data_IF_268656491029
#
_entry.id   IF_268656491029
#
_cell.length_a   1.000
_cell.length_b   1.000
_cell.length_c   1.000
_cell.angle_alpha   90.00
_cell.angle_beta   90.00
_cell.angle_gamma   90.00
#
_symmetry.space_group_name_H-M   'P 1'
#
loop_
_entity.id
_entity.type
_entity.pdbx_description
1 polymer ?
#
# COMPACT_ATOMS: atom_id res chain seq x y z
N UNK A 1 11.88 -8.89 -10.25
CA UNK A 1 12.81 -7.24 -9.69
C UNK A 1 13.49 -7.87 -8.61
N UNK A 2 14.49 -7.12 -8.36
CA UNK A 2 15.54 -7.16 -6.77
C UNK A 2 14.30 -6.92 -5.43
N UNK A 3 14.01 -7.11 -4.48
CA UNK A 3 13.48 -7.66 -3.91
C UNK A 3 13.29 -5.89 -2.74
N UNK A 4 14.92 -5.38 -2.67
CA UNK A 4 14.66 -3.82 -2.51
C UNK A 4 14.26 -2.79 -3.17
N UNK A 5 14.41 -3.34 -4.11
CA UNK A 5 13.53 -2.25 -5.56
C UNK A 5 11.78 -2.63 -4.66
N UNK A 6 11.63 -3.81 -5.31
CA UNK A 6 9.75 -3.95 -4.62
C UNK A 6 9.85 -3.03 -3.19
N UNK A 7 10.50 -3.59 -2.25
CA UNK A 7 10.20 -3.04 -1.00
C UNK A 7 10.30 -1.39 -0.87
N UNK A 8 11.06 -0.96 -1.79
CA UNK A 8 11.13 0.93 -1.83
C UNK A 8 9.98 1.48 -2.37
N UNK A 9 9.63 0.32 -3.27
CA UNK A 9 8.14 0.50 -4.19
C UNK A 9 6.77 0.55 -2.92
N UNK A 10 6.48 -0.78 -2.40
CA UNK A 10 5.78 -0.75 -1.24
C UNK A 10 5.27 0.05 -0.11
N UNK A 11 6.99 0.32 0.93
CA UNK A 11 7.25 1.14 1.41
C UNK A 11 6.59 2.98 0.68
N UNK A 12 6.66 2.94 -0.48
CA UNK A 12 5.99 4.44 -1.01
C UNK A 12 4.59 4.21 -1.51
N UNK A 13 4.01 2.95 -1.30
CA UNK A 13 2.41 2.92 -1.71
C UNK A 13 1.69 2.68 -0.38
N UNK A 14 3.10 1.70 0.96
CA UNK A 14 1.95 1.30 2.10
C UNK A 14 2.50 2.58 3.16
N UNK A 15 3.12 3.46 2.90
CA UNK A 15 4.03 4.69 4.05
C UNK A 15 3.58 4.20 5.11
N UNK A 16 5.01 3.39 5.54
CA UNK A 16 4.74 2.54 7.32
C UNK A 16 5.24 3.09 8.29
N UNK A 17 5.49 4.58 7.96
CA UNK A 17 6.03 5.94 8.97
C UNK A 17 4.50 6.38 9.35
N UNK A 18 3.34 5.77 8.87
CA UNK A 18 2.28 6.63 9.07
C UNK A 18 1.76 5.26 10.13
N UNK A 19 1.97 4.24 10.43
CA UNK A 19 1.56 2.87 11.24
C UNK A 19 1.76 2.91 12.82
N UNK A 20 0.75 3.12 13.14
CA UNK A 20 0.70 3.10 15.05
C UNK A 20 1.31 2.92 15.41
N UNK A 21 2.28 3.03 16.97
CA UNK A 21 3.70 2.97 17.04
C UNK A 21 3.48 1.75 17.92
N UNK A 22 2.15 0.76 18.39
CA UNK A 22 2.07 -0.50 18.69
C UNK A 22 2.91 -1.44 17.33
N UNK A 23 2.33 -0.85 16.26
CA UNK A 23 2.18 -1.95 15.10
C UNK A 23 3.55 -2.52 14.75
N UNK A 24 3.40 -3.22 13.82
CA UNK A 24 4.68 -3.82 13.21
C UNK A 24 4.67 -3.92 11.53
N UNK A 25 4.88 -3.12 11.04
CA UNK A 25 4.75 -2.86 9.59
C UNK A 25 6.12 -3.27 8.83
N UNK A 26 5.90 -3.42 7.51
CA UNK A 26 6.73 -3.31 6.71
C UNK A 26 7.75 -4.48 6.35
N UNK A 27 8.32 -4.67 5.75
CA UNK A 27 9.52 -6.29 5.48
C UNK A 27 9.51 -6.79 7.03
N UNK A 28 8.94 -8.17 7.17
CA UNK A 28 8.42 -8.76 8.44
C UNK A 28 9.71 -9.95 8.38
N UNK A 29 9.67 -10.67 7.20
CA UNK A 29 10.75 -11.57 6.53
C UNK A 29 11.27 -11.21 5.45
N UNK A 30 12.77 -11.44 5.67
CA UNK A 30 13.47 -11.71 4.84
C UNK A 30 14.58 -12.89 4.35
N UNK A 31 14.19 -13.42 3.19
CA UNK A 31 15.31 -14.37 2.68
C UNK A 31 17.09 -13.56 2.25
N UNK A 32 17.75 -14.30 2.58
CA UNK A 32 19.41 -14.10 2.12
C UNK A 32 19.41 -13.99 0.33
N UNK A 33 20.20 -12.62 0.87
CA UNK A 33 20.56 -12.16 -1.19
C UNK A 33 21.19 -13.50 -1.53
N UNK A 34 21.45 -13.19 -3.02
CA UNK A 34 20.31 -12.34 -3.98
C UNK A 34 19.04 -12.85 -3.83
N UNK A 35 18.15 -12.02 -4.01
CA UNK A 35 16.52 -12.26 -4.05
C UNK A 35 15.72 -11.47 -5.10
N UNK A 36 15.44 -12.70 -6.09
CA UNK A 36 14.40 -11.85 -7.30
C UNK A 36 12.86 -12.04 -6.82
N UNK A 37 12.20 -11.18 -7.07
CA UNK A 37 10.68 -11.27 -6.99
C UNK A 37 10.29 -10.92 -8.14
N UNK A 38 9.48 -12.59 -8.81
CA UNK A 38 8.69 -12.40 -9.85
C UNK A 38 7.12 -12.71 -9.75
N UNK A 39 7.07 -13.39 -8.20
CA UNK A 39 5.15 -13.58 -8.31
C UNK A 39 5.16 -13.10 -6.75
N UNK A 40 4.20 -12.34 -6.52
CA UNK A 40 3.49 -11.78 -5.41
C UNK A 40 2.36 -12.14 -5.08
N UNK A 41 1.79 -12.83 -4.14
CA UNK A 41 0.54 -12.86 -3.17
C UNK A 41 0.41 -12.01 -2.30
N UNK A 42 -1.12 -11.83 -2.71
CA UNK A 42 -1.40 -10.56 -1.75
C UNK A 42 -2.61 -11.50 -0.70
N UNK A 43 -2.76 -11.26 0.52
CA UNK A 43 -3.94 -11.76 1.54
C UNK A 43 -3.73 -10.99 2.70
N UNK A 44 -5.29 -10.87 3.34
CA UNK A 44 -5.20 -10.21 4.57
C UNK A 44 -4.57 -11.14 5.79
N UNK A 45 -4.52 -12.00 5.77
CA UNK A 45 -4.42 -13.11 6.92
C UNK A 45 -3.26 -13.92 6.45
N UNK A 46 -2.06 -13.96 6.55
CA UNK A 46 -1.34 -15.10 5.88
C UNK A 46 -1.06 -16.31 6.96
N UNK A 47 -1.93 -17.10 7.23
CA UNK A 47 -2.30 -18.69 8.12
C UNK A 47 -1.22 -19.48 7.13
N UNK A 48 -1.12 -20.68 8.16
CA UNK A 48 -0.52 -22.18 7.35
C UNK A 48 -1.30 -22.75 6.51
N UNK A 49 -2.58 -22.77 5.64
CA UNK A 49 -3.10 -23.09 4.67
C UNK A 49 -3.33 -21.93 3.54
N UNK A 50 -3.12 -20.99 3.86
CA UNK A 50 -2.69 -19.53 2.71
C UNK A 50 -0.75 -19.75 2.59
N UNK A 51 0.12 -19.63 3.52
CA UNK A 51 1.19 -20.05 2.96
C UNK A 51 1.52 -21.54 2.55
N UNK A 52 0.82 -22.93 2.14
CA UNK A 52 0.59 -23.53 1.33
C UNK A 52 -0.24 -23.68 -0.03
N UNK A 53 -1.00 -22.49 0.34
CA UNK A 53 -1.03 -22.37 -1.59
C UNK A 53 0.04 -21.60 -1.91
N UNK A 54 0.23 -20.31 -1.24
CA UNK A 54 1.43 -19.52 -1.93
C UNK A 54 2.63 -20.17 -2.54
N UNK A 55 3.15 -21.50 -1.43
CA UNK A 55 4.02 -22.76 -1.99
C UNK A 55 3.83 -23.15 -3.07
N UNK A 56 2.31 -23.61 -3.00
CA UNK A 56 2.56 -24.47 -4.87
C UNK A 56 2.02 -23.31 -5.95
N UNK A 57 2.38 -22.07 -5.75
CA UNK A 57 1.92 -20.74 -6.65
C UNK A 57 3.45 -20.67 -6.93
N UNK A 58 4.60 -20.75 -6.06
CA UNK A 58 5.97 -20.39 -6.18
C UNK A 58 6.16 -19.09 -6.08
N UNK A 59 5.44 -18.92 -4.81
CA UNK A 59 5.44 -17.42 -4.48
C UNK A 59 6.89 -16.29 -4.01
N UNK A 60 7.77 -15.70 -4.05
CA UNK A 60 8.60 -15.22 -3.68
C UNK A 60 7.99 -14.08 -2.49
N UNK A 61 7.29 -13.14 -2.85
CA UNK A 61 6.83 -12.00 -1.61
C UNK A 61 5.39 -12.76 -1.52
N UNK A 62 5.19 -12.50 0.11
CA UNK A 62 3.77 -12.66 0.54
C UNK A 62 2.78 -11.30 0.82
N UNK A 63 2.42 -9.98 0.18
CA UNK A 63 1.81 -9.29 0.67
C UNK A 63 0.80 -9.61 1.61
N UNK A 64 0.59 -9.78 3.41
CA UNK A 64 -0.24 -10.20 3.99
C UNK A 64 -0.43 -8.99 4.70
N UNK A 65 -2.25 -8.54 4.91
CA UNK A 65 -2.49 -7.24 5.43
C UNK A 65 -2.24 -7.00 6.81
N UNK A 66 -2.25 -8.24 7.64
CA UNK A 66 -1.91 -8.48 9.01
C UNK A 66 -0.51 -9.00 9.42
N UNK A 67 0.09 -8.46 10.08
CA UNK A 67 1.49 -8.82 10.08
C UNK A 67 1.30 -10.06 11.06
N UNK A 68 1.91 -11.69 10.34
CA UNK A 68 2.14 -12.51 11.09
C UNK A 68 2.93 -12.50 12.43
N UNK A 69 4.09 -11.64 12.12
CA UNK A 69 4.87 -11.46 13.34
C UNK A 69 4.71 -9.94 13.34
N UNK A 70 3.34 -10.08 14.89
CA UNK A 70 2.93 -9.28 15.15
C UNK A 70 3.72 -8.53 16.88
N UNK A 71 4.53 -9.55 17.43
CA UNK A 71 5.05 -9.33 18.55
C UNK A 71 7.00 -9.72 18.57
N UNK A 72 7.45 -9.64 18.94
CA UNK A 72 8.80 -10.09 19.00
C UNK A 72 8.88 -11.69 19.27
N UNK A 73 9.49 -12.80 18.14
CA UNK A 73 9.44 -13.56 18.62
C UNK A 73 11.07 -14.33 19.21
N UNK A 74 10.62 -14.92 20.51
CA UNK A 74 11.79 -15.34 21.09
C UNK A 74 12.96 -16.72 20.36
N UNK A 75 12.28 -17.31 19.94
CA UNK A 75 12.89 -18.49 19.89
C UNK A 75 12.23 -18.91 18.02
N UNK A 76 12.41 -19.25 16.78
CA UNK A 76 12.52 -19.61 15.48
C UNK A 76 12.85 -20.88 15.23
N UNK A 77 11.74 -21.79 15.44
CA UNK A 77 11.75 -23.46 15.54
C UNK A 77 11.15 -24.15 14.73
N UNK A 78 10.74 -25.22 14.69
CA UNK A 78 9.83 -26.42 13.82
C UNK A 78 8.83 -26.59 14.62
N UNK A 79 9.23 -27.24 16.02
CA UNK A 79 8.26 -27.50 17.17
C UNK A 79 7.72 -26.17 18.16
N UNK A 80 7.76 -25.10 17.94
CA UNK A 80 7.06 -24.11 18.54
C UNK A 80 6.14 -23.74 17.84
N UNK A 81 5.45 -22.52 18.24
CA UNK A 81 4.14 -21.83 17.92
C UNK A 81 4.08 -21.89 16.56
N UNK A 82 2.91 -21.68 16.24
CA UNK A 82 2.49 -21.30 14.12
C UNK A 82 3.16 -20.52 13.62
N UNK A 83 3.08 -19.11 14.21
CA UNK A 83 3.78 -18.10 13.25
C UNK A 83 5.25 -18.33 13.81
N UNK A 84 6.30 -18.93 14.35
CA UNK A 84 7.76 -19.36 14.11
C UNK A 84 7.77 -20.42 13.05
N UNK A 85 6.85 -21.36 12.95
CA UNK A 85 6.79 -22.18 11.65
C UNK A 85 6.61 -21.59 10.59
N UNK A 86 5.97 -20.45 10.08
CA UNK A 86 5.50 -19.83 8.85
C UNK A 86 6.31 -19.22 8.66
N UNK A 87 7.85 -18.53 9.62
CA UNK A 87 9.03 -17.72 9.56
C UNK A 87 9.75 -18.66 9.06
N UNK A 88 9.86 -20.08 9.39
CA UNK A 88 10.96 -20.82 9.45
C UNK A 88 10.67 -21.22 8.15
N UNK A 89 8.99 -21.59 7.58
CA UNK A 89 9.03 -22.41 6.51
C UNK A 89 9.20 -21.33 4.99
N UNK A 90 8.81 -19.90 5.12
CA UNK A 90 8.99 -18.64 4.13
C UNK A 90 10.47 -19.10 4.24
N UNK A 91 11.24 -19.31 5.10
CA UNK A 91 12.74 -18.69 5.23
C UNK A 91 13.47 -19.72 4.08
N UNK A 92 12.80 -21.34 4.44
CA UNK A 92 13.22 -22.19 3.65
C UNK A 92 13.25 -22.10 2.41
N UNK A 93 11.60 -21.89 1.76
CA UNK A 93 11.41 -22.01 0.91
C UNK A 93 11.59 -20.23 0.27
N UNK A 94 12.68 -19.43 1.00
CA UNK A 94 13.05 -18.22 -0.04
C UNK A 94 11.72 -17.48 -0.44
N UNK A 95 10.95 -17.42 0.70
CA UNK A 95 9.21 -16.20 0.86
C UNK A 95 9.88 -15.10 1.64
N UNK A 96 9.45 -13.72 1.22
CA UNK A 96 9.69 -12.79 1.87
C UNK A 96 8.23 -12.46 2.17
N UNK A 97 8.09 -11.73 3.31
CA UNK A 97 6.68 -11.14 3.89
C UNK A 97 6.47 -9.74 4.25
N UNK A 98 5.80 -8.76 3.27
CA UNK A 98 5.55 -7.48 4.01
C UNK A 98 4.31 -7.36 4.68
N UNK A 99 4.15 -6.80 5.11
CA UNK A 99 2.70 -6.03 5.80
C UNK A 99 2.81 -4.95 5.62
N UNK A 100 1.48 -4.05 5.81
CA UNK A 100 1.21 -2.71 5.49
C UNK A 100 0.59 -1.85 7.05
N UNK A 101 -0.21 -3.17 6.48
CA UNK A 101 -1.92 -2.38 8.08
C UNK A 101 -1.92 -1.23 8.44
N UNK A 102 -1.42 -0.61 9.56
CA UNK A 102 -2.19 0.52 9.90
C UNK A 102 -2.01 1.74 9.41
N UNK A 103 -0.54 1.32 8.68
CA UNK A 103 0.25 2.18 8.02
C UNK A 103 -0.46 2.35 6.32
N UNK A 104 -1.02 1.52 6.11
CA UNK A 104 -2.10 1.56 4.98
C UNK A 104 -3.18 2.03 4.98
N UNK A 105 -3.89 1.68 6.87
CA UNK A 105 -4.97 2.60 6.94
C UNK A 105 -5.23 4.02 7.06
N UNK A 106 -3.52 4.52 7.75
CA UNK A 106 -3.97 5.97 8.20
C UNK A 106 -3.56 6.55 6.79
N UNK A 107 -2.79 6.32 5.66
CA UNK A 107 -2.70 6.63 4.26
C UNK A 107 -4.05 7.51 3.51
N UNK A 108 -4.17 8.49 3.11
CA UNK A 108 -4.99 8.94 2.34
C UNK A 108 -4.79 8.63 0.61
N UNK A 109 -5.71 8.34 0.63
CA UNK A 109 -6.38 6.87 -0.45
C UNK A 109 -5.76 5.47 0.10
N UNK A 110 -5.99 5.19 1.67
CA UNK A 110 -5.86 3.95 1.64
C UNK A 110 -7.19 3.38 2.00
N UNK A 111 -7.03 2.28 2.95
CA UNK A 111 -8.16 1.37 3.05
C UNK A 111 -9.43 2.19 3.64
N UNK A 112 -9.30 3.05 4.71
CA UNK A 112 -10.61 3.85 4.58
C UNK A 112 -11.05 4.67 4.05
N UNK A 113 -10.17 5.05 3.54
CA UNK A 113 -10.42 6.08 2.22
C UNK A 113 -11.63 5.15 0.58
N UNK A 114 -10.87 3.90 0.71
CA UNK A 114 -11.48 3.02 -0.06
C UNK A 114 -12.94 2.47 0.34
N UNK A 115 -12.92 2.55 1.56
CA UNK A 115 -14.43 1.64 2.29
C UNK A 115 -15.42 3.10 2.29
N UNK A 116 -15.03 4.12 2.54
CA UNK A 116 -15.60 5.13 2.39
C UNK A 116 -16.28 6.02 0.68
N UNK A 117 -15.85 5.32 -0.18
CA UNK A 117 -15.80 5.78 -1.49
C UNK A 117 -17.08 5.57 -2.10
N UNK A 118 -17.79 4.22 -1.20
CA UNK A 118 -19.17 3.98 -1.88
C UNK A 118 -20.12 5.14 -1.82
N UNK A 119 -20.14 5.99 -0.61
CA UNK A 119 -20.59 7.05 0.35
C UNK A 119 -20.41 8.40 0.14
N UNK A 120 -21.75 8.96 -0.13
CA UNK A 120 -21.96 10.73 -1.17
C UNK A 120 -21.68 11.10 0.32
N UNK A 121 -20.13 11.81 0.63
CA UNK A 121 -19.79 12.37 1.52
C UNK A 121 -19.69 14.00 1.50
N UNK A 122 -20.17 15.13 2.31
CA UNK A 122 -19.69 16.31 1.84
C UNK A 122 -18.06 16.26 2.40
N UNK A 123 -17.56 16.06 3.63
CA UNK A 123 -16.58 15.84 4.10
C UNK A 123 -15.52 14.99 4.81
N UNK A 124 -14.91 14.27 5.14
CA UNK A 124 -14.32 13.51 5.98
C UNK A 124 -12.83 14.05 6.33
N UNK A 125 -12.68 13.46 8.00
CA UNK A 125 -11.55 14.21 8.70
C UNK A 125 -11.46 12.97 9.65
N UNK A 126 -10.23 12.33 10.03
CA UNK A 126 -9.63 11.91 11.23
C UNK A 126 -10.47 11.85 12.12
N UNK A 127 -10.69 10.59 13.41
CA UNK A 127 -10.91 10.73 14.40
C UNK A 127 -9.37 11.27 15.46
N UNK A 128 -8.39 10.89 15.14
CA UNK A 128 -7.20 10.93 15.45
C UNK A 128 -6.22 11.58 14.76
N UNK A 129 -5.92 12.50 14.44
CA UNK A 129 -4.75 13.26 13.47
C UNK A 129 -3.20 12.89 13.51
N UNK A 130 -2.98 12.23 12.72
CA UNK A 130 -1.07 11.68 12.54
C UNK A 130 -0.72 13.42 12.67
N UNK A 131 -0.07 14.09 12.99
CA UNK A 131 1.12 15.03 13.09
C UNK A 131 1.95 14.88 12.21
N UNK A 132 1.52 14.45 10.97
CA UNK A 132 2.58 14.63 9.62
C UNK A 132 2.53 15.98 9.08
N UNK A 133 3.79 16.62 8.50
CA UNK A 133 3.91 17.41 8.19
C UNK A 133 2.91 18.00 7.06
N UNK A 134 2.15 19.22 6.96
CA UNK A 134 1.09 19.76 5.87
C UNK A 134 1.72 19.87 4.59
N UNK A 135 1.91 18.65 3.84
CA UNK A 135 2.64 18.75 2.36
C UNK A 135 0.92 18.53 2.02
N UNK A 136 0.15 19.28 1.11
CA UNK A 136 -0.57 19.88 0.15
C UNK A 136 -0.14 18.52 -1.46
N UNK A 137 -1.31 17.60 -1.00
CA UNK A 137 -1.04 16.88 -2.23
C UNK A 137 -2.29 17.22 -3.06
N UNK A 138 -1.05 16.86 -4.39
CA UNK A 138 -2.37 17.28 -5.68
C UNK A 138 -3.14 15.31 -6.32
N UNK A 139 -4.32 15.44 -6.50
CA UNK A 139 -4.70 14.87 -7.73
C UNK A 139 -4.38 14.95 -9.08
N UNK A 140 -4.32 14.37 -9.65
CA UNK A 140 -4.03 14.05 -10.86
C UNK A 140 -4.84 12.93 -12.02
N UNK A 141 -6.19 12.75 -12.54
CA UNK A 141 -6.87 12.65 -13.37
C UNK A 141 -6.32 11.78 -14.46
N UNK A 142 -6.59 10.74 -15.09
CA UNK A 142 -5.45 10.22 -16.12
C UNK A 142 -6.84 9.63 -16.65
N UNK A 143 -7.41 9.27 -18.32
CA UNK A 143 -7.49 8.26 -19.14
C UNK A 143 -6.88 6.90 -18.88
N UNK A 144 -7.37 5.77 -18.26
CA UNK A 144 -7.22 4.47 -18.30
C UNK A 144 -6.19 3.97 -19.51
N UNK A 145 -5.52 3.27 -19.37
CA UNK A 145 -4.13 2.98 -20.68
C UNK A 145 -3.78 1.98 -20.31
N UNK A 146 -3.41 1.23 -20.51
CA UNK A 146 -2.06 -0.10 -20.33
C UNK A 146 -1.02 0.45 -19.83
N UNK A 147 -0.70 1.23 -19.83
CA UNK A 147 0.66 2.18 -19.34
C UNK A 147 0.06 2.62 -18.20
N UNK A 148 -1.00 2.83 -17.53
CA UNK A 148 -0.77 3.37 -16.43
C UNK A 148 -0.03 2.67 -15.20
N UNK A 149 -0.55 1.20 -15.09
CA UNK A 149 0.53 0.67 -14.03
C UNK A 149 1.65 0.52 -14.18
N UNK A 150 2.53 0.42 -15.44
CA UNK A 150 3.61 0.66 -15.81
C UNK A 150 4.15 2.12 -14.95
N UNK A 151 3.58 3.01 -15.33
CA UNK A 151 3.95 4.57 -14.43
C UNK A 151 4.28 4.32 -13.26
N UNK A 152 2.93 4.07 -12.41
CA UNK A 152 3.05 3.73 -11.29
C UNK A 152 4.08 3.27 -10.72
N UNK A 153 4.17 2.35 -11.43
CA UNK A 153 5.69 1.11 -11.31
C UNK A 153 6.87 1.70 -10.81
N UNK A 154 7.36 2.41 -12.26
CA UNK A 154 8.16 2.97 -12.48
C UNK A 154 8.58 4.87 -12.27
N UNK A 155 7.50 5.21 -11.65
CA UNK A 155 7.86 6.47 -10.99
C UNK A 155 7.42 6.58 -9.95
N UNK A 156 7.88 5.76 -8.68
CA UNK A 156 7.04 5.24 -7.32
C UNK A 156 7.76 6.90 -6.68
N UNK A 157 8.90 7.21 -6.79
CA UNK A 157 9.16 8.19 -5.85
C UNK A 157 8.10 9.80 -5.79
N UNK A 158 7.60 9.59 -7.14
CA UNK A 158 6.88 11.13 -7.50
C UNK A 158 5.44 10.48 -7.31
N UNK A 159 4.90 9.35 -7.21
CA UNK A 159 3.28 8.75 -7.03
C UNK A 159 2.69 8.09 -5.58
N UNK A 160 2.30 9.21 -4.88
CA UNK A 160 2.02 8.36 -3.22
C UNK A 160 0.99 7.82 -3.26
N UNK A 161 -0.54 8.11 -4.46
CA UNK A 161 -1.09 6.66 -4.55
C UNK A 161 -1.39 6.78 -6.03
N UNK A 162 -1.93 5.72 -5.99
CA UNK A 162 -2.50 5.34 -8.02
C UNK A 162 -4.05 4.68 -7.15
N UNK A 163 -5.26 5.00 -7.85
CA UNK A 163 -6.32 4.39 -7.75
C UNK A 163 -6.71 4.03 -9.23
N UNK A 164 -6.60 2.74 -9.48
CA UNK A 164 -6.86 2.33 -10.54
C UNK A 164 -8.42 1.83 -10.58
N UNK A 165 -8.84 1.45 -11.67
CA UNK A 165 -10.00 1.80 -12.61
C UNK A 165 -10.95 2.50 -11.58
N UNK A 166 -11.90 3.54 -11.26
CA UNK A 166 -12.92 4.24 -10.96
C UNK A 166 -14.47 3.02 -11.31
N UNK A 167 -15.60 4.03 -10.69
CA UNK A 167 -16.76 2.95 -10.98
C UNK A 167 -17.38 2.91 -12.39
N UNK A 168 -16.77 3.31 -13.32
CA UNK A 168 -16.81 3.37 -15.04
C UNK A 168 -15.75 2.33 -15.47
N UNK A 169 -14.33 2.53 -15.09
CA UNK A 169 -13.52 1.66 -15.44
C UNK A 169 -12.96 2.19 -16.38
N UNK A 170 -12.78 3.71 -16.59
CA UNK A 170 -12.41 4.33 -17.53
C UNK A 170 -10.88 5.04 -16.98
N UNK A 171 -10.76 5.89 -15.85
CA UNK A 171 -9.45 6.73 -15.85
C UNK A 171 -8.52 5.98 -14.40
N UNK A 172 -7.27 6.39 -14.42
CA UNK A 172 -6.48 6.20 -13.46
C UNK A 172 -6.47 7.54 -12.73
N UNK A 173 -6.81 7.67 -11.00
CA UNK A 173 -6.58 8.95 -9.97
C UNK A 173 -5.28 8.75 -9.79
N UNK A 174 -3.99 9.59 -9.92
CA UNK A 174 -2.59 9.43 -9.29
C UNK A 174 -2.44 10.62 -8.30
N UNK A 175 -1.83 10.47 -6.95
CA UNK A 175 -1.92 11.10 -6.15
C UNK A 175 -0.83 12.13 -5.88
N UNK A 176 -0.21 12.84 -5.91
CA UNK A 176 1.34 13.07 -5.40
C UNK A 176 1.18 14.53 -4.76
N UNK A 177 2.88 15.00 -4.42
CA UNK A 177 2.49 16.11 -3.11
C UNK A 177 2.36 17.06 -4.68
N UNK A 178 1.84 18.05 -3.88
CA UNK A 178 1.94 19.65 -5.02
C UNK A 178 3.62 19.83 -5.47
N UNK A 179 4.11 19.97 -4.92
CA UNK A 179 5.45 20.14 -5.20
C UNK A 179 6.01 19.58 -6.29
N UNK A 180 5.98 18.11 -6.43
CA UNK A 180 6.00 16.90 -7.20
C UNK A 180 4.83 16.94 -8.41
N UNK A 181 4.13 17.97 -8.38
CA UNK A 181 2.68 17.81 -9.64
C UNK A 181 3.60 17.76 -10.99
N UNK A 182 4.27 18.87 -11.19
CA UNK A 182 5.11 19.29 -13.03
C UNK A 182 5.70 17.81 -12.90
N UNK A 183 6.37 17.66 -12.37
CA UNK A 183 7.22 15.79 -12.53
C UNK A 183 6.54 14.92 -12.75
N UNK A 184 5.25 14.72 -11.86
CA UNK A 184 4.79 14.24 -12.49
C UNK A 184 3.84 13.74 -13.25
N UNK A 185 2.99 14.90 -13.82
CA UNK A 185 2.60 15.61 -15.19
C UNK A 185 3.71 15.27 -16.42
N UNK A 186 4.79 15.78 -16.44
CA UNK A 186 5.96 15.45 -17.49
C UNK A 186 5.78 14.39 -17.76
N UNK A 187 5.93 13.58 -16.69
CA UNK A 187 6.40 12.19 -16.85
C UNK A 187 5.15 11.26 -17.40
N UNK A 188 3.83 11.77 -17.30
CA UNK A 188 2.48 11.25 -17.57
C UNK A 188 2.84 11.10 -19.25
N UNK A 189 2.77 12.17 -19.42
CA UNK A 189 3.13 12.73 -20.94
C UNK A 189 4.05 12.04 -22.19
N UNK A 190 5.11 11.92 -20.99
CA UNK A 190 6.17 11.27 -22.15
C UNK A 190 5.95 9.60 -21.76
N UNK A 191 5.13 9.42 -21.27
CA UNK A 191 4.51 7.69 -21.39
C UNK A 191 2.80 8.06 -22.38
N UNK A 192 2.74 9.31 -22.94
CA UNK A 192 1.49 8.65 -23.84
C UNK A 192 -0.08 9.53 -23.27
N UNK A 193 0.09 9.90 -21.94
CA UNK A 193 -1.38 10.66 -21.57
C UNK A 193 -1.16 11.82 -20.58
N UNK A 194 -2.16 12.56 -20.59
CA UNK A 194 -2.53 14.05 -20.17
C UNK A 194 -3.72 13.95 -19.27
N UNK A 195 -3.17 14.73 -17.80
CA UNK A 195 -4.12 14.76 -16.94
C UNK A 195 -5.36 15.46 -17.37
N UNK A 196 -6.66 14.90 -16.86
CA UNK A 196 -7.89 15.26 -17.68
C UNK A 196 -8.16 16.72 -16.09
N UNK A 197 -7.74 15.96 -14.93
CA UNK A 197 -8.34 17.11 -13.53
C UNK A 197 -7.16 17.18 -12.79
N UNK A 198 -7.34 18.09 -12.34
CA UNK A 198 -6.36 18.23 -10.63
C UNK A 198 -7.33 19.11 -9.56
N UNK A 199 -6.84 17.97 -8.72
CA UNK A 199 -7.55 18.67 -7.48
C UNK A 199 -6.88 18.35 -6.22
N UNK A 200 -6.53 19.45 -5.29
CA UNK A 200 -5.75 19.80 -4.22
C UNK A 200 -6.62 18.68 -2.77
N UNK A 201 -5.78 18.02 -2.61
CA UNK A 201 -6.20 17.01 -1.48
C UNK A 201 -5.60 16.82 0.03
N UNK A 202 -6.04 17.63 0.60
CA UNK A 202 -5.32 17.37 2.18
C UNK A 202 -5.24 16.10 2.69
N UNK A 203 -4.27 15.80 3.14
CA UNK A 203 -4.02 14.44 4.04
C UNK A 203 -4.13 14.32 4.91
N UNK A 204 -5.03 13.91 5.34
CA UNK A 204 -5.33 13.87 6.68
C UNK A 204 -6.00 12.55 7.07
N UNK A 205 -5.49 11.73 8.51
CA UNK A 205 -5.80 10.49 8.74
C UNK A 205 -7.13 9.61 8.50
N UNK A 206 -6.73 8.56 9.25
CA UNK A 206 -8.57 7.89 10.03
C UNK A 206 -8.95 7.73 11.11
N UNK A 207 -10.51 8.17 11.03
CA UNK A 207 -11.79 7.76 10.90
C UNK A 207 -12.53 8.44 11.02
N UNK A 208 -13.75 8.38 10.21
CA UNK A 208 -14.84 9.32 9.86
C UNK A 208 -15.81 8.99 10.72
N UNK A 209 -16.06 10.63 10.92
CA UNK A 209 -17.61 11.27 12.00
C UNK A 209 -18.29 11.57 10.19
N UNK A 210 -19.22 10.31 10.40
CA UNK A 210 -20.39 11.28 9.38
C UNK A 210 -21.06 12.15 9.68
N UNK A 211 -20.61 13.37 9.33
CA UNK A 211 -21.81 14.55 9.19
C UNK A 211 -22.70 14.97 8.28
N UNK A 212 -23.82 14.43 8.64
CA UNK A 212 -25.05 14.31 7.58
C UNK A 212 -25.42 15.54 7.38
N UNK A 213 -26.12 16.60 6.22
CA UNK A 213 -26.59 18.02 5.71
C UNK A 213 -27.29 18.46 6.56
N UNK A 214 -28.00 17.52 7.41
CA UNK A 214 -28.94 17.94 8.49
C UNK A 214 -28.11 18.31 10.14
N UNK A 215 -27.35 19.57 10.01
CA UNK A 215 -26.69 19.18 11.33
C UNK A 215 -27.82 19.11 13.02
N UNK A 216 -28.23 17.93 12.91
CA UNK A 216 -28.79 17.91 14.47
C UNK A 216 -27.79 17.11 15.20
#
# INVERSE_FOLDING_TARGET
>A
MDLRQVVRILNHFCVPHLADTWDNVGLLVQPSAPFAVSRILVTNDLTEPVLSEALKLETNLILSYHPPVFSPLKRITTDCHWKERLVVTCLENRIAVYSPHTGLDAKVNGVNDWLLSPFDLVSKKPITPIPYAKESMTRLTFPFTDSAGQFCITHPSSVSAARLPGRDGSTVSITCSTANMTTVMKQAMDMGFSAMETETVQAVIVVYLLIPEDGQ
#
